data_IF_608098038204
#
_entry.id   IF_608098038204
#
_cell.length_a   1.000
_cell.length_b   1.000
_cell.length_c   1.000
_cell.angle_alpha   90.00
_cell.angle_beta   90.00
_cell.angle_gamma   90.00
#
_symmetry.space_group_name_H-M   'P 1'
#
loop_
_entity.id
_entity.type
_entity.pdbx_description
1 polymer ?
#
# COMPACT_ATOMS: atom_id res chain seq x y z
N UNK A 1 -14.25 -20.90 -58.32
CA UNK A 1 -15.00 -19.05 -58.19
C UNK A 1 -14.48 -19.31 -56.28
N UNK A 2 -13.55 -18.00 -56.64
CA UNK A 2 -13.29 -17.75 -55.12
C UNK A 2 -13.77 -16.20 -54.96
N UNK A 3 -14.82 -16.52 -53.73
CA UNK A 3 -14.95 -15.05 -53.42
C UNK A 3 -13.71 -14.69 -52.20
N UNK A 4 -13.50 -13.40 -52.67
CA UNK A 4 -12.91 -12.37 -52.07
C UNK A 4 -13.59 -11.61 -51.05
N UNK A 5 -13.54 -12.29 -49.89
CA UNK A 5 -13.82 -10.99 -48.82
C UNK A 5 -13.12 -9.74 -49.03
N UNK A 6 -13.55 -8.55 -48.93
CA UNK A 6 -13.30 -7.33 -49.07
C UNK A 6 -13.55 -6.69 -47.56
N UNK A 7 -11.90 -6.70 -46.29
CA UNK A 7 -12.49 -6.11 -45.46
C UNK A 7 -12.77 -4.51 -45.75
N UNK A 8 -13.54 -4.05 -44.90
CA UNK A 8 -13.66 -2.80 -45.29
C UNK A 8 -12.69 -1.97 -44.47
N UNK A 9 -12.12 -1.29 -44.38
CA UNK A 9 -10.99 -0.54 -43.37
C UNK A 9 -12.17 0.77 -42.71
N UNK A 10 -12.02 1.10 -41.67
CA UNK A 10 -12.57 2.25 -40.85
C UNK A 10 -11.59 3.36 -40.99
N UNK A 11 -11.48 4.36 -41.45
CA UNK A 11 -11.33 5.86 -41.39
C UNK A 11 -11.80 6.82 -39.96
N UNK A 12 -10.75 7.42 -40.11
CA UNK A 12 -11.02 9.00 -39.09
C UNK A 12 -11.83 10.11 -39.77
N UNK A 13 -12.76 10.57 -39.28
CA UNK A 13 -13.71 12.03 -39.69
C UNK A 13 -12.38 12.45 -40.51
N UNK A 14 -11.39 12.28 -41.08
CA UNK A 14 -10.05 13.27 -41.84
C UNK A 14 -9.56 12.12 -42.92
N UNK A 15 -10.26 11.22 -43.00
CA UNK A 15 -10.12 9.99 -44.14
C UNK A 15 -8.68 8.87 -43.77
N UNK A 16 -7.78 9.31 -43.25
CA UNK A 16 -6.72 8.88 -42.55
C UNK A 16 -7.48 6.97 -42.36
N UNK A 17 -6.62 6.12 -42.52
CA UNK A 17 -7.08 4.78 -41.99
C UNK A 17 -6.34 5.03 -40.70
N UNK A 18 -7.35 4.38 -39.40
CA UNK A 18 -7.44 3.88 -38.29
C UNK A 18 -6.54 2.55 -38.47
N UNK A 19 -5.13 2.69 -38.39
CA UNK A 19 -4.06 1.64 -37.97
C UNK A 19 -4.60 1.65 -36.85
N UNK A 20 -5.61 0.11 -36.12
CA UNK A 20 -5.48 -0.16 -34.78
C UNK A 20 -3.52 -0.45 -34.86
N UNK A 21 -2.25 0.51 -34.64
CA UNK A 21 -1.43 -0.51 -34.03
C UNK A 21 -1.40 -1.06 -32.71
N UNK A 22 -1.96 -2.14 -32.88
CA UNK A 22 -1.58 -3.04 -32.32
C UNK A 22 0.90 -3.07 -32.55
N UNK A 23 1.52 -2.25 -31.46
CA UNK A 23 2.71 -2.76 -32.00
C UNK A 23 2.68 -4.20 -31.30
N UNK A 24 2.75 -4.45 -32.33
CA UNK A 24 3.56 -5.64 -32.61
C UNK A 24 5.08 -5.62 -32.31
N UNK A 25 5.58 -5.53 -31.08
CA UNK A 25 6.79 -5.63 -30.14
C UNK A 25 7.38 -6.88 -30.77
N UNK A 26 7.78 -7.57 -32.05
CA UNK A 26 8.54 -8.72 -31.79
C UNK A 26 9.40 -8.74 -30.82
N UNK A 27 9.35 -9.95 -30.36
CA UNK A 27 10.20 -10.53 -28.97
C UNK A 27 11.70 -10.36 -29.50
N UNK A 28 12.08 -8.68 -29.03
CA UNK A 28 12.99 -7.79 -29.79
C UNK A 28 14.64 -8.68 -29.07
N UNK A 29 15.42 -8.97 -30.04
CA UNK A 29 16.63 -9.32 -29.81
C UNK A 29 17.24 -7.89 -29.33
N UNK A 30 17.95 -7.52 -27.95
CA UNK A 30 18.33 -6.68 -27.20
C UNK A 30 18.88 -5.62 -27.97
N UNK A 31 17.93 -4.43 -28.07
CA UNK A 31 18.85 -3.28 -29.21
C UNK A 31 20.03 -2.97 -28.31
N UNK A 32 20.82 -3.38 -26.89
CA UNK A 32 21.70 -2.78 -26.25
C UNK A 32 23.01 -4.47 -25.60
N UNK A 33 22.66 -5.16 -26.71
CA UNK A 33 23.94 -6.42 -26.08
C UNK A 33 24.01 -6.60 -24.54
N UNK A 34 24.11 -7.76 -24.07
CA UNK A 34 24.22 -7.96 -22.70
C UNK A 34 22.84 -7.19 -21.55
N UNK A 35 22.04 -8.17 -21.50
CA UNK A 35 21.24 -8.59 -20.68
C UNK A 35 22.07 -8.58 -19.24
N UNK A 36 22.37 -7.63 -18.08
CA UNK A 36 23.26 -7.60 -16.76
C UNK A 36 22.86 -8.95 -16.57
N UNK A 37 23.41 -10.09 -16.24
CA UNK A 37 22.77 -11.19 -15.68
C UNK A 37 22.17 -10.99 -14.82
N UNK A 38 22.08 -11.08 -13.81
CA UNK A 38 21.10 -11.05 -12.51
C UNK A 38 21.35 -12.77 -12.19
N UNK A 39 22.33 -12.55 -10.83
CA UNK A 39 22.20 -13.87 -9.99
C UNK A 39 20.65 -13.58 -9.19
N UNK A 40 20.23 -15.20 -9.39
CA UNK A 40 19.18 -15.46 -9.07
C UNK A 40 19.88 -15.90 -7.46
N UNK A 41 19.02 -15.00 -6.18
CA UNK A 41 19.31 -15.68 -5.34
C UNK A 41 18.21 -16.26 -3.71
N UNK A 42 18.41 -16.62 -2.87
CA UNK A 42 17.59 -16.84 -1.85
C UNK A 42 16.81 -15.65 -1.30
N UNK A 43 15.76 -15.82 -0.84
CA UNK A 43 14.96 -14.61 0.22
C UNK A 43 15.98 -14.37 1.04
N UNK A 44 16.29 -15.13 1.70
CA UNK A 44 16.93 -15.07 2.73
C UNK A 44 18.53 -14.51 2.37
N UNK A 45 19.35 -14.68 1.55
CA UNK A 45 20.13 -14.04 1.14
C UNK A 45 20.42 -12.15 0.50
N UNK A 46 19.03 -12.40 -0.39
CA UNK A 46 18.50 -11.14 -0.90
C UNK A 46 18.25 -10.11 0.39
N UNK A 47 17.59 -10.79 1.10
CA UNK A 47 17.32 -9.79 2.29
C UNK A 47 18.16 -9.49 3.65
N UNK A 48 18.75 -10.36 4.35
CA UNK A 48 19.36 -10.52 5.45
C UNK A 48 21.10 -10.52 5.40
N UNK A 49 21.72 -11.10 4.30
CA UNK A 49 22.76 -11.51 3.77
C UNK A 49 23.72 -10.76 2.84
N UNK A 50 23.41 -10.34 2.16
CA UNK A 50 23.44 -9.64 0.94
C UNK A 50 24.34 -8.22 1.40
N UNK A 51 25.18 -7.55 1.03
CA UNK A 51 25.82 -5.94 1.22
C UNK A 51 24.66 -5.28 1.00
N UNK A 52 24.58 -3.98 1.55
CA UNK A 52 23.67 -2.92 1.51
C UNK A 52 24.13 -1.78 0.88
N UNK A 53 23.68 -1.15 -0.44
CA UNK A 53 24.12 -0.03 -1.02
C UNK A 53 23.01 1.20 -0.48
N UNK A 54 23.68 2.67 -0.12
CA UNK A 54 22.76 3.80 0.28
C UNK A 54 22.69 4.99 -0.90
N UNK A 55 21.51 5.06 -1.46
CA UNK A 55 21.13 5.55 -2.19
C UNK A 55 19.96 6.70 -1.66
N UNK A 56 20.05 7.63 -2.59
CA UNK A 56 18.93 8.88 -1.79
C UNK A 56 18.44 9.42 -3.29
N UNK A 57 17.07 8.34 -3.39
CA UNK A 57 16.32 8.59 -4.55
C UNK A 57 14.88 8.51 -4.05
N UNK A 58 13.69 8.64 -4.95
CA UNK A 58 12.58 8.75 -4.48
C UNK A 58 11.43 8.05 -4.32
N UNK A 59 10.78 7.55 -3.63
CA UNK A 59 9.69 6.81 -3.24
C UNK A 59 9.47 5.83 -4.83
N UNK A 60 8.90 6.31 -5.62
CA UNK A 60 8.55 5.69 -7.63
C UNK A 60 10.44 4.97 -7.49
N UNK A 61 11.51 6.15 -7.40
CA UNK A 61 12.05 5.31 -7.86
C UNK A 61 13.12 4.22 -6.67
N UNK A 62 12.59 4.13 -5.56
CA UNK A 62 12.27 2.90 -4.82
C UNK A 62 11.36 1.57 -4.62
N UNK A 63 10.48 1.99 -5.60
CA UNK A 63 9.59 1.08 -6.04
C UNK A 63 10.39 0.63 -6.88
N UNK A 64 10.37 1.23 -8.06
CA UNK A 64 11.50 0.83 -9.17
C UNK A 64 12.39 -0.31 -8.77
N UNK A 65 13.09 0.37 -7.78
CA UNK A 65 14.61 -0.52 -7.55
C UNK A 65 13.88 -2.27 -6.68
N UNK A 66 12.77 -1.96 -6.28
CA UNK A 66 12.14 -3.43 -5.59
C UNK A 66 11.72 -4.31 -6.49
N UNK A 67 10.94 -3.44 -7.77
CA UNK A 67 10.83 -4.39 -9.00
C UNK A 67 11.72 -5.10 -9.74
N UNK A 68 12.83 -4.25 -9.93
CA UNK A 68 14.43 -5.00 -10.65
C UNK A 68 15.20 -6.38 -9.62
N UNK A 69 14.50 -5.97 -8.49
CA UNK A 69 15.14 -7.24 -7.81
C UNK A 69 14.03 -8.63 -7.58
N UNK A 70 12.87 -8.07 -7.47
CA UNK A 70 11.53 -9.11 -7.42
C UNK A 70 11.46 -9.98 -8.50
N UNK A 71 12.03 -9.90 -9.79
CA UNK A 71 12.10 -11.04 -10.94
C UNK A 71 10.74 -10.90 -10.77
N UNK A 72 9.86 -9.92 -11.33
CA UNK A 72 8.45 -9.52 -12.45
C UNK A 72 8.23 -10.66 -13.42
N UNK A 73 7.51 -11.03 -13.53
CA UNK A 73 6.72 -11.78 -15.09
C UNK A 73 6.12 -10.82 -15.83
N UNK A 74 5.10 -9.93 -15.57
CA UNK A 74 4.38 -9.31 -15.67
C UNK A 74 3.44 -8.35 -15.26
N UNK A 75 3.74 -6.81 -15.74
CA UNK A 75 3.08 -5.69 -15.26
C UNK A 75 2.14 -4.77 -15.99
N UNK A 76 0.98 -4.72 -15.53
CA UNK A 76 0.18 -3.68 -16.23
C UNK A 76 -0.26 -2.64 -15.47
N UNK A 77 -0.16 -1.10 -16.06
CA UNK A 77 -0.83 -0.33 -15.18
C UNK A 77 -1.60 1.15 -16.26
N UNK A 78 -2.69 1.51 -15.12
CA UNK A 78 -3.20 2.67 -16.21
C UNK A 78 -2.15 4.07 -15.55
N UNK A 79 -2.46 4.89 -16.63
CA UNK A 79 -1.53 6.06 -16.00
C UNK A 79 -2.46 6.94 -15.38
N UNK A 80 -2.28 7.12 -13.91
CA UNK A 80 -2.94 8.18 -13.04
C UNK A 80 -2.19 8.47 -11.91
N UNK A 81 -1.93 10.30 -12.06
CA UNK A 81 -0.96 11.09 -10.78
C UNK A 81 -1.43 10.73 -9.35
N UNK A 82 -0.80 10.49 -8.41
CA UNK A 82 0.85 10.19 -8.62
C UNK A 82 1.61 9.20 -9.11
N UNK A 83 0.92 8.12 -9.81
CA UNK A 83 1.35 6.50 -9.87
C UNK A 83 1.88 6.33 -11.29
N UNK A 84 1.98 7.53 -11.87
CA UNK A 84 2.35 7.87 -13.46
C UNK A 84 3.67 7.79 -13.93
N UNK A 85 4.85 8.14 -12.65
CA UNK A 85 6.01 8.08 -12.49
C UNK A 85 6.55 6.87 -12.21
N UNK A 86 6.20 5.68 -11.40
CA UNK A 86 6.21 4.73 -11.28
C UNK A 86 5.61 3.70 -12.75
N UNK A 87 4.70 3.90 -13.30
CA UNK A 87 4.26 3.42 -14.80
C UNK A 87 5.81 3.53 -15.40
N UNK A 88 6.04 4.34 -15.76
CA UNK A 88 7.14 4.99 -16.70
C UNK A 88 8.81 4.46 -16.35
N UNK A 89 8.97 4.88 -15.12
CA UNK A 89 9.64 3.93 -14.48
C UNK A 89 9.81 1.77 -14.60
N UNK A 90 8.84 1.51 -14.56
CA UNK A 90 8.47 0.05 -14.93
C UNK A 90 8.47 -0.35 -16.27
N UNK A 91 8.34 0.45 -17.35
CA UNK A 91 8.54 0.59 -18.51
C UNK A 91 9.88 0.39 -18.99
N UNK A 92 10.61 1.62 -18.03
CA UNK A 92 12.12 1.26 -18.44
C UNK A 92 12.40 0.15 -18.15
N UNK A 93 12.47 -0.46 -16.81
CA UNK A 93 12.66 -2.10 -16.73
C UNK A 93 12.25 -3.06 -17.42
N UNK A 94 10.97 -3.03 -18.28
CA UNK A 94 10.63 -3.33 -19.03
C UNK A 94 12.16 -3.66 -20.64
N UNK A 95 11.67 -2.47 -20.59
CA UNK A 95 13.31 -1.97 -21.63
C UNK A 95 14.47 -2.51 -21.58
N UNK A 96 14.95 -2.66 -20.50
CA UNK A 96 16.15 -3.30 -19.88
C UNK A 96 16.10 -4.53 -19.54
N UNK A 97 14.49 -5.19 -19.68
CA UNK A 97 14.55 -6.86 -20.04
C UNK A 97 14.19 -7.58 -18.29
N UNK A 98 14.33 -6.08 -17.53
CA UNK A 98 13.94 -6.58 -16.20
C UNK A 98 12.77 -7.41 -15.64
N UNK A 99 11.79 -6.93 -16.60
CA UNK A 99 10.49 -7.23 -16.31
C UNK A 99 10.26 -7.65 -17.61
N UNK A 100 9.10 -8.84 -18.08
CA UNK A 100 9.08 -9.77 -19.24
C UNK A 100 7.99 -9.39 -20.18
N UNK A 101 6.81 -9.15 -19.31
CA UNK A 101 6.18 -8.53 -20.03
C UNK A 101 5.51 -6.90 -19.49
N UNK A 102 5.03 -5.84 -20.11
CA UNK A 102 4.58 -4.60 -19.41
C UNK A 102 3.62 -4.12 -20.70
N UNK A 103 2.59 -4.01 -20.42
CA UNK A 103 1.23 -3.20 -21.02
C UNK A 103 1.11 -2.31 -20.46
N UNK A 104 0.13 -0.81 -21.22
CA UNK A 104 -0.51 0.13 -20.99
C UNK A 104 -1.82 -0.36 -20.80
N UNK A 105 -2.62 -0.14 -19.87
CA UNK A 105 -4.29 -0.95 -19.80
C UNK A 105 -4.75 0.75 -20.12
N UNK A 106 -6.38 0.04 -19.91
CA UNK A 106 -7.63 1.36 -21.01
C UNK A 106 -7.68 1.89 -19.87
N UNK A 107 -8.09 1.18 -18.60
CA UNK A 107 -8.73 1.80 -17.45
C UNK A 107 -8.29 0.90 -16.17
N UNK A 108 -9.01 1.39 -15.15
CA UNK A 108 -7.79 0.64 -14.30
C UNK A 108 -8.76 -0.70 -13.57
N UNK A 109 -10.23 -1.34 -13.90
CA UNK A 109 -10.48 -2.49 -13.62
C UNK A 109 -9.99 -3.26 -14.80
N UNK A 110 -10.25 -3.20 -15.89
CA UNK A 110 -9.34 -3.82 -17.19
C UNK A 110 -7.94 -4.00 -16.60
N UNK A 111 -7.12 -3.24 -15.80
CA UNK A 111 -5.58 -4.15 -15.34
C UNK A 111 -5.80 -4.30 -14.37
N UNK A 112 -6.63 -4.12 -12.95
CA UNK A 112 -6.92 -5.44 -11.81
C UNK A 112 -7.54 -6.61 -12.64
N UNK A 113 -8.04 -6.90 -13.34
CA UNK A 113 -8.88 -8.25 -14.44
C UNK A 113 -7.76 -8.77 -14.86
N UNK A 114 -6.67 -8.43 -16.08
CA UNK A 114 -5.55 -8.57 -16.44
C UNK A 114 -4.46 -8.68 -15.19
N UNK A 115 -4.13 -8.42 -13.82
CA UNK A 115 -3.36 -9.15 -12.84
C UNK A 115 -3.89 -10.03 -12.68
N UNK A 116 -5.29 -10.50 -12.36
CA UNK A 116 -5.93 -11.44 -12.28
C UNK A 116 -5.84 -12.41 -13.08
N UNK A 117 -5.92 -12.44 -14.04
CA UNK A 117 -5.84 -13.25 -15.29
C UNK A 117 -4.43 -13.83 -14.93
N UNK A 118 -3.01 -13.02 -15.52
CA UNK A 118 -2.04 -13.22 -15.24
C UNK A 118 -1.83 -14.17 -14.29
N UNK A 119 -1.65 -13.78 -12.79
CA UNK A 119 -1.48 -14.30 -11.79
C UNK A 119 -2.22 -15.98 -11.23
N UNK A 120 -3.15 -15.92 -12.08
CA UNK A 120 -3.70 -17.26 -12.22
C UNK A 120 -3.26 -18.08 -13.50
N UNK A 121 -2.65 -17.36 -13.97
CA UNK A 121 -1.31 -18.38 -14.66
C UNK A 121 -0.25 -18.19 -14.53
N UNK A 122 0.24 -17.78 -13.21
CA UNK A 122 1.31 -18.74 -12.24
C UNK A 122 2.76 -17.78 -12.76
N UNK A 123 2.42 -16.51 -13.09
CA UNK A 123 3.39 -15.78 -13.18
C UNK A 123 3.49 -14.60 -12.23
N UNK A 124 4.39 -13.92 -12.06
CA UNK A 124 4.95 -12.88 -10.66
C UNK A 124 3.87 -11.63 -11.48
N UNK A 125 3.10 -10.65 -10.64
CA UNK A 125 2.42 -10.07 -11.30
C UNK A 125 3.15 -8.54 -10.16
N UNK A 126 2.69 -7.52 -11.14
CA UNK A 126 2.85 -6.57 -9.94
C UNK A 126 1.82 -5.31 -10.88
N UNK A 127 1.31 -4.21 -10.74
CA UNK A 127 0.69 -3.13 -10.91
C UNK A 127 0.70 -2.20 -9.83
N UNK A 128 0.00 -1.16 -10.25
CA UNK A 128 0.15 0.40 -9.41
C UNK A 128 -1.34 0.97 -9.98
N UNK A 129 -2.17 1.86 -8.88
CA UNK A 129 -2.69 3.17 -9.18
C UNK A 129 -3.22 4.08 -7.94
N UNK A 130 -4.11 4.81 -7.87
CA UNK A 130 -4.19 5.79 -6.84
C UNK A 130 -5.49 6.40 -6.95
N UNK A 131 -5.64 6.92 -5.79
CA UNK A 131 -7.18 7.67 -5.16
C UNK A 131 -8.48 6.95 -6.02
N UNK A 132 -8.95 7.43 -7.44
CA UNK A 132 -10.32 7.39 -7.96
C UNK A 132 -10.08 6.04 -8.72
N UNK A 133 -8.65 5.56 -9.03
CA UNK A 133 -8.21 4.47 -9.58
C UNK A 133 -8.18 3.34 -8.57
N UNK A 134 -7.83 3.18 -7.59
CA UNK A 134 -8.56 2.58 -6.30
C UNK A 134 -9.94 1.98 -6.73
N UNK A 135 -11.05 3.16 -6.26
CA UNK A 135 -12.48 2.86 -6.56
C UNK A 135 -12.88 2.47 -8.09
N UNK A 136 -12.29 2.54 -8.85
CA UNK A 136 -12.52 1.95 -9.95
C UNK A 136 -12.65 0.85 -10.30
N UNK A 137 -11.04 -0.10 -10.17
CA UNK A 137 -10.61 -1.36 -9.81
C UNK A 137 -11.15 -2.14 -8.84
N UNK A 138 -11.93 -1.38 -7.33
CA UNK A 138 -11.90 -2.23 -6.71
C UNK A 138 -12.60 -3.37 -6.36
N UNK A 139 -13.70 -3.31 -7.39
CA UNK A 139 -14.51 -4.63 -7.37
C UNK A 139 -13.85 -5.88 -8.10
N UNK A 140 -12.67 -5.41 -8.89
CA UNK A 140 -11.82 -6.52 -9.51
C UNK A 140 -10.55 -6.77 -8.12
N UNK A 141 -10.67 -6.32 -7.82
CA UNK A 141 -9.35 -6.22 -6.23
C UNK A 141 -10.12 -7.00 -5.03
N UNK A 142 -11.02 -6.63 -4.96
CA UNK A 142 -11.85 -7.54 -4.08
C UNK A 142 -12.57 -8.73 -4.21
N UNK A 143 -11.92 -9.17 -5.39
CA UNK A 143 -12.23 -10.83 -5.70
C UNK A 143 -10.84 -11.43 -5.98
N UNK A 144 -9.59 -11.02 -5.56
CA UNK A 144 -8.50 -11.55 -5.58
C UNK A 144 -8.53 -12.40 -4.53
N UNK A 145 -8.25 -12.03 -3.51
CA UNK A 145 -8.34 -12.59 -2.48
C UNK A 145 -8.86 -13.82 -1.87
N UNK A 146 -10.25 -13.98 -2.29
CA UNK A 146 -11.45 -14.93 -2.66
C UNK A 146 -10.59 -15.85 -3.36
N UNK A 147 -10.27 -15.71 -4.77
CA UNK A 147 -9.60 -16.81 -5.64
C UNK A 147 -8.04 -17.22 -5.36
N UNK A 148 -7.74 -16.58 -4.42
CA UNK A 148 -6.04 -17.09 -4.09
C UNK A 148 -5.08 -16.39 -4.85
N UNK A 149 -5.57 -15.18 -5.15
CA UNK A 149 -4.50 -14.86 -6.32
C UNK A 149 -2.80 -14.35 -5.46
N UNK A 150 -1.86 -14.64 -5.58
CA UNK A 150 -0.85 -13.45 -5.00
C UNK A 150 -0.20 -12.49 -6.39
N UNK A 151 -0.30 -11.42 -5.92
CA UNK A 151 0.45 -10.52 -6.74
C UNK A 151 0.16 -9.20 -5.87
N UNK A 152 1.15 -8.55 -6.25
CA UNK A 152 1.13 -7.52 -5.37
C UNK A 152 0.95 -5.58 -5.96
N UNK A 153 0.66 -4.95 -5.10
CA UNK A 153 0.03 -3.84 -5.99
C UNK A 153 0.30 -2.29 -5.14
N UNK A 154 0.73 -1.65 -5.99
CA UNK A 154 1.01 -0.35 -4.88
C UNK A 154 -0.30 0.60 -4.80
N UNK A 155 -0.94 1.69 -3.83
CA UNK A 155 -1.76 2.27 -4.19
C UNK A 155 -0.61 3.63 -3.62
N UNK A 156 -0.82 4.66 -4.74
CA UNK A 156 -0.14 5.78 -3.71
C UNK A 156 -1.16 6.81 -3.99
N UNK A 157 -1.36 6.79 -2.24
CA UNK A 157 -2.81 7.51 -1.93
C UNK A 157 -2.99 8.99 -2.00
N UNK A 158 -4.03 9.66 -2.58
CA UNK A 158 -4.40 10.87 -2.95
C UNK A 158 -5.57 11.09 -2.80
N UNK A 159 -6.25 12.11 -3.04
CA UNK A 159 -7.82 12.37 -2.60
C UNK A 159 -8.94 11.74 -4.00
N UNK A 160 -9.84 11.12 -3.14
CA UNK A 160 -9.98 9.86 -4.17
C UNK A 160 -11.39 10.57 -5.04
N UNK A 161 -11.71 11.58 -4.85
CA UNK A 161 -13.07 12.20 -5.77
C UNK A 161 -13.42 13.37 -5.23
N UNK A 162 -14.24 14.32 -5.92
CA UNK A 162 -14.57 15.51 -6.30
C UNK A 162 -14.41 15.92 -4.91
N UNK A 163 -14.39 17.92 -4.31
CA UNK A 163 -13.38 18.67 -5.08
C UNK A 163 -11.84 17.74 -5.49
N UNK A 164 -11.24 17.44 -7.16
CA UNK A 164 -9.99 16.83 -7.50
C UNK A 164 -9.03 17.73 -6.51
N UNK A 165 -8.33 16.87 -6.04
CA UNK A 165 -7.01 17.26 -5.87
C UNK A 165 -5.77 16.04 -6.14
N UNK A 166 -4.73 16.32 -6.20
CA UNK A 166 -3.75 15.28 -6.79
C UNK A 166 -2.61 14.70 -5.12
N UNK A 167 -2.74 15.58 -4.37
CA UNK A 167 -2.01 15.92 -3.09
C UNK A 167 -2.22 14.46 -2.03
N UNK A 168 -1.79 14.18 -0.97
CA UNK A 168 -1.85 12.87 -0.83
C UNK A 168 -2.98 13.06 -0.05
N UNK A 169 -3.88 12.22 0.17
CA UNK A 169 -5.28 11.89 1.53
C UNK A 169 -5.22 10.33 1.51
N UNK A 170 -5.34 9.54 2.60
CA UNK A 170 -5.24 8.20 3.20
C UNK A 170 -6.65 7.25 2.75
N UNK A 171 -7.93 8.45 2.84
CA UNK A 171 -8.97 7.88 2.64
C UNK A 171 -9.49 6.50 1.89
N UNK A 172 -8.59 6.41 0.74
CA UNK A 172 -8.67 5.04 -0.33
C UNK A 172 -8.49 4.03 0.18
N UNK A 173 -7.37 4.19 1.66
CA UNK A 173 -7.02 2.88 2.54
C UNK A 173 -8.50 2.43 3.52
N UNK A 174 -9.31 3.38 3.44
CA UNK A 174 -10.24 2.64 4.39
C UNK A 174 -11.45 2.09 3.23
N UNK A 175 -11.45 1.34 2.45
CA UNK A 175 -11.94 1.23 1.05
C UNK A 175 -11.27 -0.25 0.69
N UNK A 176 -9.83 -0.45 1.28
CA UNK A 176 -9.08 -1.71 1.03
C UNK A 176 -9.42 -2.41 2.14
N UNK A 177 -9.81 -2.05 3.41
CA UNK A 177 -9.33 -2.38 4.91
C UNK A 177 -10.09 -4.15 5.04
N UNK A 178 -11.22 -4.05 4.56
CA UNK A 178 -12.53 -5.32 4.10
C UNK A 178 -12.51 -5.88 2.94
N UNK A 179 -11.47 -5.84 1.87
CA UNK A 179 -11.28 -7.03 0.73
C UNK A 179 -10.32 -7.96 0.79
N UNK A 180 -9.43 -8.62 1.83
CA UNK A 180 -9.27 -9.80 2.24
C UNK A 180 -8.12 -9.89 2.25
N UNK A 181 -7.63 -9.01 1.25
CA UNK A 181 -5.84 -8.64 1.14
C UNK A 181 -4.87 -8.55 1.97
N UNK A 182 -3.63 -8.72 2.12
CA UNK A 182 -2.80 -8.19 3.15
C UNK A 182 -2.77 -6.91 2.70
N UNK A 183 -2.86 -5.99 3.85
CA UNK A 183 -1.81 -4.84 3.22
C UNK A 183 -1.14 -3.85 4.46
N UNK A 184 0.06 -3.63 3.52
CA UNK A 184 0.67 -2.29 4.76
C UNK A 184 0.45 -0.91 4.11
N UNK A 185 1.28 -0.12 5.14
CA UNK A 185 1.47 1.43 5.25
C UNK A 185 2.48 1.61 5.09
N UNK A 186 2.93 1.80 4.23
CA UNK A 186 4.69 2.80 4.12
C UNK A 186 5.38 4.02 4.63
N UNK A 187 5.92 4.32 5.70
CA UNK A 187 6.17 5.24 5.96
C UNK A 187 7.27 6.25 5.18
N UNK A 188 8.25 5.94 4.50
CA UNK A 188 9.77 6.38 3.74
C UNK A 188 9.22 5.49 2.58
N UNK A 189 10.71 5.89 2.02
CA UNK A 189 11.09 5.46 1.08
C UNK A 189 12.07 4.07 1.29
N UNK A 190 12.11 3.64 2.12
CA UNK A 190 13.13 2.43 2.53
C UNK A 190 11.87 1.41 3.05
N UNK A 191 10.30 1.82 3.38
CA UNK A 191 9.35 0.88 3.74
C UNK A 191 8.89 0.51 2.13
N UNK A 192 9.18 1.81 1.25
CA UNK A 192 8.48 1.56 -0.05
C UNK A 192 9.35 0.23 -0.66
N UNK A 193 10.49 0.24 -0.56
CA UNK A 193 11.97 -0.55 -1.04
C UNK A 193 11.05 -1.58 -0.29
N UNK A 194 11.30 -1.71 0.81
CA UNK A 194 11.24 -3.51 1.29
C UNK A 194 9.60 -3.66 1.26
N UNK A 195 8.91 -3.19 1.48
CA UNK A 195 7.32 -3.74 1.54
C UNK A 195 6.93 -4.23 0.26
N UNK A 196 7.60 -3.64 -0.67
CA UNK A 196 7.29 -4.28 -2.42
C UNK A 196 7.74 -5.14 -2.27
N UNK A 197 9.44 -5.13 -2.15
CA UNK A 197 10.31 -6.26 -2.46
C UNK A 197 9.99 -7.68 -1.88
N UNK A 198 9.82 -7.32 -0.31
CA UNK A 198 9.32 -8.81 0.46
C UNK A 198 7.84 -8.84 0.17
N UNK A 199 7.01 -8.47 -0.47
CA UNK A 199 5.59 -8.80 -0.66
C UNK A 199 5.83 -9.74 -1.55
N UNK A 200 6.65 -9.56 -2.63
CA UNK A 200 6.14 -10.99 -3.38
C UNK A 200 6.79 -12.60 -3.01
N UNK A 201 7.53 -12.49 -1.98
CA UNK A 201 7.57 -13.56 -1.45
C UNK A 201 6.50 -13.60 0.44
N UNK A 202 5.96 -12.99 0.42
CA UNK A 202 4.65 -12.98 1.44
C UNK A 202 3.71 -13.92 1.11
N UNK A 203 3.35 -12.64 -0.43
CA UNK A 203 1.56 -13.44 -1.16
C UNK A 203 2.05 -14.96 -1.56
N UNK A 204 3.22 -15.27 -2.10
CA UNK A 204 3.33 -16.40 -2.43
C UNK A 204 3.90 -17.46 -1.93
N UNK A 205 3.61 -17.38 -0.42
CA UNK A 205 4.11 -18.28 0.37
C UNK A 205 2.71 -19.59 -0.04
N UNK A 206 2.98 -20.57 -0.25
CA UNK A 206 1.78 -21.72 0.05
C UNK A 206 0.29 -21.93 0.54
N UNK A 207 0.77 -21.38 2.25
CA UNK A 207 -0.17 -21.41 3.11
C UNK A 207 -0.90 -20.15 3.17
N UNK A 208 -0.49 -19.11 2.77
CA UNK A 208 -0.71 -17.81 2.57
C UNK A 208 -1.48 -17.72 0.98
N UNK A 209 -0.85 -17.67 -0.21
CA UNK A 209 -1.64 -16.91 -1.24
C UNK A 209 -2.22 -16.30 -1.31
N UNK A 210 -2.11 -14.83 -0.63
CA UNK A 210 -2.90 -13.88 -1.01
C UNK A 210 -2.34 -12.82 -1.79
N UNK A 211 -3.15 -11.45 -2.17
CA UNK A 211 -2.74 -10.31 -2.79
C UNK A 211 -2.05 -9.41 -1.74
N UNK A 212 -0.97 -8.53 -2.05
CA UNK A 212 -0.33 -8.08 -1.25
C UNK A 212 -0.62 -6.67 -1.13
N UNK A 213 -1.43 -5.52 -0.97
CA UNK A 213 -1.35 -4.21 -1.40
C UNK A 213 -0.01 -3.25 -0.81
N UNK A 214 0.28 -2.16 -0.75
CA UNK A 214 1.18 -1.32 -0.28
C UNK A 214 0.63 0.03 -0.28
N UNK A 215 0.15 0.67 0.00
CA UNK A 215 -0.50 2.07 0.52
C UNK A 215 0.92 3.24 0.88
N UNK A 216 0.82 3.95 0.25
CA UNK A 216 1.75 5.05 0.84
C UNK A 216 1.69 6.64 -0.08
N UNK A 217 1.68 7.58 0.43
CA UNK A 217 1.47 8.63 0.50
C UNK A 217 1.45 8.99 -1.08
N UNK A 218 1.31 10.03 -2.06
CA UNK A 218 1.73 10.22 -3.27
C UNK A 218 2.27 11.56 -2.70
N UNK A 219 3.22 12.12 -3.72
CA UNK A 219 3.90 13.70 -3.61
C UNK A 219 5.15 13.07 -2.38
N UNK A 220 4.48 13.06 -1.12
CA UNK A 220 4.76 13.03 0.49
C UNK A 220 6.00 12.23 0.20
N UNK A 221 5.88 10.94 -0.23
CA UNK A 221 6.85 9.82 -0.09
C UNK A 221 7.31 9.43 -1.67
N UNK A 222 6.24 9.67 -2.72
CA UNK A 222 6.63 9.28 -4.30
C UNK A 222 7.53 10.16 -4.92
N UNK A 223 7.68 11.47 -4.72
CA UNK A 223 8.33 12.58 -5.13
C UNK A 223 9.51 13.30 -4.24
N UNK A 224 9.18 12.65 -3.23
CA UNK A 224 10.45 12.94 -2.37
C UNK A 224 11.50 12.07 -2.22
N UNK A 225 12.54 12.82 -2.05
CA UNK A 225 13.97 12.12 -2.06
C UNK A 225 13.96 11.69 -0.51
N UNK A 226 14.84 10.56 -0.15
CA UNK A 226 15.07 9.50 1.05
C UNK A 226 15.94 8.98 0.84
N UNK A 227 16.80 8.63 2.09
CA UNK A 227 17.74 7.12 1.95
C UNK A 227 17.18 5.88 2.11
N UNK A 228 17.75 5.18 0.42
CA UNK A 228 17.69 3.68 1.31
C UNK A 228 18.51 2.98 1.17
N UNK A 229 18.41 1.71 2.21
CA UNK A 229 19.59 0.94 1.86
C UNK A 229 18.95 -0.54 1.18
N UNK A 230 19.69 -0.62 0.06
CA UNK A 230 19.42 -1.72 -0.92
C UNK A 230 20.57 -2.87 -1.16
N UNK A 231 19.79 -3.87 -1.23
CA UNK A 231 20.66 -4.99 -2.12
C UNK A 231 21.47 -4.36 -3.26
N UNK A 232 22.59 -4.98 -3.91
CA UNK A 232 23.00 -4.54 -4.85
C UNK A 232 22.14 -4.95 -6.54
N UNK A 233 22.43 -4.75 -7.12
CA UNK A 233 21.13 -4.39 -8.24
C UNK A 233 21.65 -5.64 -9.74
N UNK A 234 22.42 -6.38 -9.64
CA UNK A 234 22.77 -7.54 -10.08
C UNK A 234 22.37 -9.33 -9.07
N UNK A 235 21.49 -9.08 -8.23
CA UNK A 235 20.86 -10.49 -7.38
C UNK A 235 19.30 -9.35 -7.61
N UNK A 236 18.66 -10.63 -7.64
CA UNK A 236 17.20 -10.92 -7.51
C UNK A 236 16.63 -11.96 -6.82
N UNK A 237 15.41 -12.14 -6.69
CA UNK A 237 14.24 -13.12 -5.88
C UNK A 237 14.54 -14.38 -7.41
N UNK A 238 14.02 -15.90 -6.84
CA UNK A 238 14.18 -16.91 -7.36
C UNK A 238 12.49 -16.23 -8.23
N UNK A 239 12.51 -17.10 -9.57
CA UNK A 239 11.07 -16.93 -9.87
C UNK A 239 9.65 -17.57 -9.26
N UNK A 240 8.85 -17.18 -9.73
CA UNK A 240 7.47 -17.67 -8.66
C UNK A 240 7.71 -19.45 -9.07
N UNK A 241 7.94 -20.25 -8.20
CA UNK A 241 7.24 -21.37 -8.14
C UNK A 241 6.07 -21.93 -8.49
N UNK A 242 5.59 -22.70 -9.33
CA UNK A 242 3.98 -22.75 -9.69
C UNK A 242 3.38 -23.17 -8.39
N UNK A 243 2.27 -22.62 -8.68
CA UNK A 243 0.97 -22.58 -7.40
C UNK A 243 0.58 -23.79 -7.23
N UNK A 244 0.61 -24.62 -6.46
CA UNK A 244 -0.13 -25.94 -6.18
C UNK A 244 -1.38 -25.87 -5.10
N UNK A 245 -1.79 -24.46 -4.63
CA UNK A 245 -3.08 -24.27 -3.78
C UNK A 245 -4.58 -25.05 -4.65
N UNK A 246 -5.72 -24.30 -3.61
CA UNK A 246 -6.50 -24.44 -3.60
C UNK A 246 -7.37 -24.16 -5.28
N UNK A 247 -6.69 -23.83 -5.81
CA UNK A 247 -7.14 -22.84 -7.23
C UNK A 247 -5.78 -23.24 -8.44
N UNK A 248 -5.90 -24.29 -9.01
CA UNK A 248 -4.85 -24.85 -10.12
C UNK A 248 -4.25 -23.71 -11.26
N UNK A 249 -3.07 -23.12 -10.64
CA UNK A 249 -2.59 -22.44 -12.04
C UNK A 249 -2.28 -23.28 -13.54
N UNK A 250 -2.98 -22.19 -14.41
CA UNK A 250 -3.47 -22.58 -15.81
C UNK A 250 -1.74 -23.07 -16.30
N UNK A 251 -1.66 -24.18 -16.91
CA UNK A 251 -0.28 -24.77 -17.53
C UNK A 251 -0.74 -24.81 -18.82
N UNK A 252 -0.40 -24.37 -19.76
CA UNK A 252 -0.20 -24.71 -21.17
C UNK A 252 0.01 -25.79 -21.78
N UNK A 253 1.44 -26.55 -21.11
CA UNK A 253 1.95 -28.12 -21.43
C UNK A 253 0.96 -29.00 -20.41
N UNK A 254 0.46 -28.61 -19.21
CA UNK A 254 -0.14 -29.52 -18.61
C UNK A 254 -1.43 -28.91 -17.90
N UNK A 255 -2.21 -28.89 -19.00
CA UNK A 255 -3.98 -28.13 -18.71
C UNK A 255 -4.58 -28.89 -17.24
N UNK A 256 -4.41 -28.33 -16.30
CA UNK A 256 -5.11 -29.74 -14.99
C UNK A 256 -6.71 -29.78 -15.93
N UNK A 257 -6.23 -31.42 -16.18
CA UNK A 257 -7.63 -31.97 -16.62
C UNK A 257 -8.95 -31.75 -15.51
N UNK A 258 -9.11 -31.21 -14.49
CA UNK A 258 -10.18 -30.98 -13.70
C UNK A 258 -10.41 -29.40 -12.79
N UNK A 259 -10.44 -28.49 -13.86
CA UNK A 259 -10.31 -27.00 -13.30
C UNK A 259 -11.98 -27.42 -12.35
N UNK A 260 -13.06 -28.09 -13.19
CA UNK A 260 -14.13 -28.09 -12.47
C UNK A 260 -14.31 -28.79 -10.80
N UNK A 261 -13.41 -29.29 -10.80
CA UNK A 261 -13.32 -30.32 -9.62
C UNK A 261 -13.08 -29.87 -8.33
N UNK A 262 -12.29 -29.37 -8.36
CA UNK A 262 -10.99 -28.69 -7.29
C UNK A 262 -10.86 -27.30 -6.88
N UNK A 263 -11.51 -26.29 -8.00
CA UNK A 263 -11.72 -24.72 -7.83
C UNK A 263 -13.10 -25.20 -7.28
N UNK A 264 -13.58 -24.21 -5.60
CA UNK A 264 -14.26 -24.56 -5.21
C UNK A 264 -15.56 -23.39 -5.65
N UNK A 265 -15.41 -22.34 -6.19
CA UNK A 265 -15.58 -21.70 -7.26
C UNK A 265 -16.47 -22.32 -8.67
N UNK A 266 -16.10 -23.08 -8.69
CA UNK A 266 -17.04 -24.58 -10.20
C UNK A 266 -17.90 -25.09 -9.69
N UNK A 267 -17.60 -25.65 -8.43
CA UNK A 267 -18.33 -26.64 -7.57
C UNK A 267 -19.68 -26.06 -6.86
N UNK A 268 -19.66 -24.29 -6.73
CA UNK A 268 -20.36 -23.78 -6.08
C UNK A 268 -21.84 -23.72 -7.17
N UNK A 269 -22.80 -24.22 -7.29
CA UNK A 269 -23.72 -24.27 -7.16
C UNK A 269 -23.57 -22.70 -6.78
N UNK A 270 -24.14 -21.76 -7.70
CA UNK A 270 -23.79 -20.17 -7.55
C UNK A 270 -24.70 -19.53 -6.10
N UNK A 271 -25.50 -20.47 -5.78
CA UNK A 271 -26.38 -20.08 -4.42
C UNK A 271 -25.85 -20.90 -3.38
N UNK A 272 -24.61 -21.44 -3.64
CA UNK A 272 -24.38 -22.20 -1.74
C UNK A 272 -23.73 -21.42 -0.97
N UNK A 273 -24.65 -20.92 0.18
CA UNK A 273 -23.97 -19.96 1.19
C UNK A 273 -22.67 -20.54 1.73
N UNK A 274 -22.94 -21.73 2.14
CA UNK A 274 -21.50 -22.40 3.02
C UNK A 274 -20.37 -22.47 2.40
N UNK A 275 -20.46 -22.29 1.14
CA UNK A 275 -19.35 -22.51 0.19
C UNK A 275 -18.76 -21.07 0.37
N UNK A 276 -19.33 -19.82 0.03
CA UNK A 276 -18.90 -18.31 0.25
C UNK A 276 -18.29 -18.48 1.87
N UNK A 277 -19.00 -18.82 2.87
CA UNK A 277 -18.63 -18.78 4.18
C UNK A 277 -17.26 -19.41 4.72
N UNK A 278 -16.74 -20.93 4.15
CA UNK A 278 -16.04 -21.77 3.97
C UNK A 278 -14.88 -20.84 3.20
N UNK A 279 -14.98 -19.96 1.88
CA UNK A 279 -13.98 -19.13 1.89
C UNK A 279 -13.47 -18.13 2.45
N UNK A 280 -14.42 -16.98 2.84
CA UNK A 280 -14.24 -15.86 3.82
C UNK A 280 -13.83 -16.98 4.99
N UNK A 281 -13.88 -17.90 5.32
CA UNK A 281 -12.59 -18.05 6.67
C UNK A 281 -11.66 -18.30 6.28
N UNK A 282 -11.34 -19.01 5.06
CA UNK A 282 -9.80 -19.22 4.86
C UNK A 282 -8.95 -18.38 3.84
N UNK A 283 -9.88 -17.32 3.38
CA UNK A 283 -8.81 -16.07 3.52
C UNK A 283 -8.40 -15.12 4.62
N UNK A 284 -9.32 -14.95 5.70
CA UNK A 284 -8.82 -14.54 6.48
C UNK A 284 -7.80 -15.60 7.92
N UNK A 285 -8.29 -16.74 7.80
CA UNK A 285 -6.87 -17.60 8.31
C UNK A 285 -5.92 -17.55 7.45
N UNK A 286 -5.50 -17.42 6.34
CA UNK A 286 -4.70 -17.20 5.43
C UNK A 286 -3.89 -15.83 5.87
N UNK A 287 -4.48 -14.91 6.46
CA UNK A 287 -4.15 -13.56 6.89
C UNK A 287 -3.88 -13.98 8.02
N UNK A 288 -4.07 -14.84 8.83
CA UNK A 288 -2.93 -15.32 10.07
C UNK A 288 -1.57 -15.66 9.98
N UNK A 289 -1.94 -16.69 9.16
CA UNK A 289 -0.89 -17.59 9.02
C UNK A 289 0.41 -16.43 7.95
N UNK A 290 -0.45 -15.44 7.33
CA UNK A 290 1.02 -14.49 7.13
C UNK A 290 1.44 -13.55 8.08
N UNK A 291 1.24 -13.69 9.32
CA UNK A 291 1.82 -13.31 10.60
C UNK A 291 3.17 -13.10 10.76
N UNK A 292 3.45 -14.94 10.63
CA UNK A 292 4.70 -15.32 10.91
C UNK A 292 6.17 -14.92 9.92
N UNK A 293 5.34 -14.68 8.57
CA UNK A 293 6.24 -14.27 7.28
C UNK A 293 6.64 -12.87 7.66
N UNK A 294 5.23 -12.12 8.33
CA UNK A 294 5.30 -10.70 8.48
C UNK A 294 6.62 -10.25 9.35
N UNK A 295 6.52 -11.21 10.27
CA UNK A 295 7.29 -10.56 11.54
C UNK A 295 8.76 -11.32 11.22
N UNK A 296 9.10 -12.48 10.27
CA UNK A 296 10.54 -12.67 10.09
C UNK A 296 11.02 -11.99 8.93
N UNK A 297 10.03 -11.33 8.06
CA UNK A 297 10.83 -10.32 6.79
C UNK A 297 10.55 -8.90 6.47
N UNK A 298 9.56 -8.72 7.73
CA UNK A 298 9.22 -6.82 8.18
C UNK A 298 9.57 -6.40 9.23
N UNK A 299 10.23 -7.36 9.89
CA UNK A 299 10.45 -6.76 11.17
C UNK A 299 8.66 -6.37 12.29
N UNK A 300 8.01 -7.45 12.09
CA UNK A 300 7.05 -7.16 12.33
C UNK A 300 5.61 -6.07 12.25
N UNK A 301 4.46 -6.52 13.03
CA UNK A 301 3.29 -6.43 12.19
C UNK A 301 3.22 -4.60 12.78
N UNK A 302 3.93 -3.99 13.35
CA UNK A 302 4.12 -2.90 14.07
C UNK A 302 5.20 -2.46 15.25
N UNK A 303 6.14 -1.50 14.96
CA UNK A 303 7.08 -1.05 15.59
C UNK A 303 6.52 -0.24 17.18
N UNK A 304 7.49 -0.11 18.18
CA UNK A 304 7.47 0.90 19.31
C UNK A 304 8.49 1.17 19.47
N UNK A 305 8.32 2.54 19.52
CA UNK A 305 9.72 3.18 20.08
C UNK A 305 9.25 3.68 21.78
N UNK A 306 10.20 4.00 22.49
CA UNK A 306 9.76 3.81 24.13
C UNK A 306 8.95 3.43 24.67
N UNK A 307 8.91 1.81 25.07
CA UNK A 307 7.95 1.09 25.46
C UNK A 307 7.35 1.43 26.67
N UNK A 308 8.45 1.66 27.25
CA UNK A 308 7.95 2.04 28.70
C UNK A 308 7.20 3.40 29.37
N UNK A 309 7.02 4.25 27.80
CA UNK A 309 5.85 5.10 27.66
C UNK A 309 4.39 4.69 28.53
N UNK A 310 3.79 6.03 28.88
CA UNK A 310 2.32 5.88 29.31
C UNK A 310 1.27 6.60 28.51
N UNK A 311 2.21 7.15 27.70
CA UNK A 311 1.34 7.74 26.38
C UNK A 311 1.98 7.24 25.11
N UNK A 312 0.90 7.43 24.28
CA UNK A 312 1.58 7.04 22.95
C UNK A 312 1.17 7.59 21.86
N UNK A 313 1.89 7.79 21.17
CA UNK A 313 1.82 8.39 19.46
C UNK A 313 1.58 7.24 18.73
N UNK A 314 0.03 7.04 18.14
CA UNK A 314 -0.49 5.54 17.14
C UNK A 314 -0.68 6.44 15.61
N UNK A 315 0.27 5.63 15.43
CA UNK A 315 0.44 6.21 13.61
C UNK A 315 0.78 5.24 12.32
N UNK A 316 0.23 5.78 11.23
CA UNK A 316 0.97 4.84 9.88
C UNK A 316 0.84 5.74 8.91
N UNK A 317 1.87 4.74 7.85
CA UNK A 317 2.25 5.80 6.92
C UNK A 317 3.34 6.71 7.13
N UNK A 318 3.33 8.15 6.72
CA UNK A 318 4.13 9.00 6.49
C UNK A 318 3.20 10.30 8.36
N UNK A 319 2.27 9.88 8.48
CA UNK A 319 2.36 10.39 10.21
C UNK A 319 2.94 10.00 11.05
N UNK A 320 3.65 8.41 10.85
CA UNK A 320 4.65 7.97 12.11
C UNK A 320 5.37 8.87 11.87
N UNK A 321 6.19 9.26 10.18
CA UNK A 321 7.32 10.25 10.33
C UNK A 321 7.18 11.73 11.21
N UNK A 322 5.92 12.13 11.02
CA UNK A 322 5.79 13.40 11.60
C UNK A 322 5.26 13.07 12.91
N UNK A 323 5.19 11.74 13.49
CA UNK A 323 4.88 11.58 14.50
C UNK A 323 6.47 11.01 15.36
N UNK A 324 7.34 10.85 15.00
CA UNK A 324 8.90 11.16 15.35
C UNK A 324 9.23 12.22 15.42
N UNK A 325 8.73 13.25 14.57
CA UNK A 325 9.48 14.18 14.94
C UNK A 325 8.69 15.21 16.43
N UNK A 326 7.60 14.56 16.57
CA UNK A 326 6.66 15.15 17.34
C UNK A 326 7.19 14.64 19.08
N UNK A 327 7.28 13.26 18.87
CA UNK A 327 8.05 12.82 20.36
C UNK A 327 9.15 13.20 20.41
N UNK A 328 10.20 13.61 19.76
CA UNK A 328 11.68 14.01 19.87
C UNK A 328 11.12 15.59 20.94
N UNK A 329 10.07 16.29 20.13
CA UNK A 329 9.80 17.35 20.85
C UNK A 329 9.29 17.79 21.96
N UNK A 330 8.19 16.53 22.06
CA UNK A 330 7.70 16.86 23.87
C UNK A 330 8.95 15.87 24.78
N UNK A 331 9.82 15.15 24.34
CA UNK A 331 10.87 15.01 25.10
C UNK A 331 11.89 16.12 25.41
N UNK A 332 11.88 16.55 24.88
CA UNK A 332 12.41 18.11 24.92
C UNK A 332 11.97 19.31 25.83
N UNK A 333 10.76 19.25 25.90
CA UNK A 333 9.91 19.80 26.72
C UNK A 333 9.57 18.68 28.33
N UNK A 334 10.31 17.81 28.14
CA UNK A 334 10.42 16.30 29.48
C UNK A 334 8.79 15.94 29.66
N UNK A 335 8.33 15.79 28.15
CA UNK A 335 7.16 14.58 28.54
C UNK A 335 7.44 13.17 27.99
N UNK A 336 7.52 12.49 28.48
CA UNK A 336 8.26 11.09 28.08
C UNK A 336 6.87 10.92 27.03
N UNK A 337 7.05 10.61 25.72
CA UNK A 337 6.04 9.59 25.22
C UNK A 337 6.50 8.84 23.87
N UNK A 338 5.80 7.33 23.63
CA UNK A 338 6.26 6.46 22.83
C UNK A 338 5.60 6.56 21.57
N UNK A 339 6.03 5.86 20.53
CA UNK A 339 5.43 5.82 19.23
C UNK A 339 5.15 4.59 18.92
N UNK A 340 3.84 4.03 18.43
CA UNK A 340 3.39 2.86 17.84
C UNK A 340 3.53 3.15 16.45
N UNK A 341 4.24 3.00 15.65
CA UNK A 341 3.83 2.59 14.31
C UNK A 341 3.10 1.38 14.13
N UNK A 342 2.03 1.50 13.43
CA UNK A 342 1.29 0.34 12.91
C UNK A 342 1.88 0.46 11.32
N UNK A 343 2.34 -0.89 10.76
CA UNK A 343 2.92 -1.45 9.44
C UNK A 343 1.88 -2.17 8.79
N UNK A 344 1.40 -3.10 9.58
CA UNK A 344 0.51 -4.49 8.96
C UNK A 344 -0.90 -3.72 9.07
N UNK A 345 -2.04 -3.16 7.78
CA UNK A 345 -3.40 -2.75 7.94
C UNK A 345 -4.40 -3.82 8.38
N UNK A 346 -3.68 -5.19 7.59
CA UNK A 346 -4.59 -6.72 7.31
C UNK A 346 -2.93 -7.38 7.32
N UNK A 347 -3.20 -8.23 8.22
CA UNK A 347 -3.75 -8.55 9.28
C UNK A 347 -3.52 -7.54 10.08
N UNK A 348 -4.68 -6.94 11.05
CA UNK A 348 -4.10 -6.08 12.13
C UNK A 348 -3.50 -6.45 13.10
N UNK A 349 -2.55 -5.80 13.58
CA UNK A 349 -1.47 -6.50 15.04
C UNK A 349 -2.25 -6.31 16.39
N UNK A 350 -3.72 -6.57 16.33
CA UNK A 350 -4.45 -6.51 17.41
C UNK A 350 -3.68 -6.90 18.92
N UNK A 351 -3.05 -8.23 18.75
CA UNK A 351 -2.46 -8.55 20.14
C UNK A 351 -1.35 -7.90 20.73
N UNK A 352 -0.63 -7.79 19.37
CA UNK A 352 1.18 -6.63 19.58
C UNK A 352 0.26 -5.07 20.03
N UNK A 353 -0.59 -4.84 19.45
CA UNK A 353 -1.31 -3.16 19.72
C UNK A 353 -1.36 -3.39 21.72
N UNK A 354 -2.22 -4.72 21.80
CA UNK A 354 -2.87 -4.73 23.22
C UNK A 354 -2.10 -5.23 23.84
N UNK A 355 -1.00 -5.61 23.81
CA UNK A 355 0.69 -5.91 24.61
C UNK A 355 1.19 -4.19 24.72
N UNK A 356 1.55 -3.62 23.34
CA UNK A 356 1.60 -2.28 23.53
C UNK A 356 1.39 -1.25 24.79
N UNK A 357 -0.28 -1.36 24.40
CA UNK A 357 -0.67 -0.25 25.07
C UNK A 357 -1.32 -0.73 26.47
N UNK A 358 -0.98 -1.93 27.29
CA UNK A 358 -0.89 -2.42 27.94
C UNK A 358 -1.30 -1.18 29.49
N UNK A 359 -0.20 -0.40 29.82
CA UNK A 359 -0.16 0.13 30.54
C UNK A 359 -0.36 1.67 30.15
N UNK A 360 -0.76 2.01 29.16
CA UNK A 360 -0.98 3.21 28.47
C UNK A 360 -2.31 4.05 29.44
N UNK A 361 -1.93 5.20 29.07
CA UNK A 361 -2.90 6.70 29.97
C UNK A 361 -3.39 6.96 28.85
N UNK A 362 -2.89 7.55 27.80
CA UNK A 362 -3.23 8.21 26.63
C UNK A 362 -2.45 7.91 25.41
N UNK A 363 -3.58 7.68 24.72
CA UNK A 363 -3.35 7.69 22.77
C UNK A 363 -4.11 8.59 22.06
N UNK A 364 -2.99 9.01 20.98
CA UNK A 364 -3.29 10.05 20.31
C UNK A 364 -2.93 9.44 18.97
N UNK A 365 -3.84 9.78 18.14
CA UNK A 365 -4.21 9.13 16.57
C UNK A 365 -3.80 10.17 15.76
N UNK A 366 -2.85 10.57 15.16
CA UNK A 366 -2.64 11.73 13.64
C UNK A 366 -2.63 10.67 12.68
N UNK A 367 -3.69 11.16 11.82
CA UNK A 367 -3.79 10.64 10.89
C UNK A 367 -4.22 11.88 8.97
N UNK A 368 -3.48 11.15 7.83
CA UNK A 368 -4.05 11.65 7.02
C UNK A 368 -5.37 11.60 6.03
N UNK A 369 -6.35 11.73 6.99
CA UNK A 369 -7.96 11.73 6.14
C UNK A 369 -8.64 12.17 7.40
N UNK A 370 -9.92 12.29 6.54
CA UNK A 370 -11.39 12.94 7.53
C UNK A 370 -11.82 11.86 8.21
N UNK A 371 -11.87 10.81 8.05
CA UNK A 371 -13.21 10.06 9.03
C UNK A 371 -12.37 9.64 10.34
N UNK A 372 -10.87 9.21 10.24
CA UNK A 372 -9.93 8.97 11.16
C UNK A 372 -10.68 7.54 10.93
N UNK A 373 -10.35 6.36 10.21
CA UNK A 373 -9.81 5.20 10.16
C UNK A 373 -9.26 4.37 10.77
N UNK A 374 -8.03 4.59 10.85
CA UNK A 374 -6.82 4.38 12.05
C UNK A 374 -7.55 4.27 13.50
N UNK A 375 -7.76 5.36 13.60
CA UNK A 375 -8.08 5.60 14.87
C UNK A 375 -9.57 4.73 15.51
N UNK A 376 -10.18 4.04 14.79
CA UNK A 376 -11.91 3.49 14.52
C UNK A 376 -10.76 2.07 14.47
N UNK A 377 -10.12 1.91 13.83
CA UNK A 377 -9.13 0.13 14.27
C UNK A 377 -8.66 0.13 15.11
N UNK A 378 -7.48 0.85 15.90
CA UNK A 378 -7.32 0.69 17.33
C UNK A 378 -8.04 0.94 18.40
N UNK A 379 -9.65 1.67 18.61
CA UNK A 379 -10.73 1.54 19.14
C UNK A 379 -10.89 0.37 19.12
N UNK A 380 -10.83 -0.72 18.50
CA UNK A 380 -11.81 -1.64 17.77
C UNK A 380 -10.77 -3.24 18.41
N UNK A 381 -10.01 -2.54 18.46
CA UNK A 381 -8.48 -3.87 18.49
C UNK A 381 -8.81 -3.48 19.89
N UNK A 382 -8.69 -2.43 20.71
CA UNK A 382 -8.34 -1.85 21.87
C UNK A 382 -9.49 -1.96 23.24
N UNK A 383 -10.50 -2.33 22.30
CA UNK A 383 -12.41 -2.46 23.06
C UNK A 383 -12.06 -3.46 24.24
N UNK A 384 -12.32 -3.06 25.81
CA UNK A 384 -12.59 -3.87 26.72
C UNK A 384 -10.70 -4.43 27.34
N UNK A 385 -9.66 -3.99 26.66
CA UNK A 385 -8.57 -4.61 26.70
C UNK A 385 -7.51 -3.11 27.12
N UNK A 386 -7.91 -2.07 26.77
CA UNK A 386 -7.18 -0.99 27.30
C UNK A 386 -7.89 -0.06 28.24
N UNK A 387 -7.40 0.16 28.53
CA UNK A 387 -8.27 1.90 29.76
C UNK A 387 -7.60 2.92 29.08
N UNK A 388 -6.53 3.19 28.68
CA UNK A 388 -5.69 4.45 28.17
C UNK A 388 -7.11 5.70 27.47
N UNK A 389 -7.27 6.60 27.53
CA UNK A 389 -7.55 7.79 27.17
C UNK A 389 -7.39 7.83 25.47
N UNK A 390 -8.20 7.77 24.58
CA UNK A 390 -7.72 7.61 23.04
C UNK A 390 -8.76 8.93 23.03
N UNK A 391 -7.84 9.59 22.22
CA UNK A 391 -8.14 10.72 21.26
C UNK A 391 -7.10 10.60 19.49
N UNK A 392 -8.41 10.82 18.84
CA UNK A 392 -8.41 10.76 17.15
C UNK A 392 -7.88 12.11 16.62
N UNK A 393 -7.09 12.03 16.12
CA UNK A 393 -6.17 13.32 15.52
C UNK A 393 -4.71 13.80 16.23
N UNK A 394 -4.73 14.96 15.37
CA UNK A 394 -4.86 15.58 14.83
C UNK A 394 -5.41 14.68 13.34
N UNK A 395 -6.24 14.98 12.69
CA UNK A 395 -6.67 14.81 11.19
C UNK A 395 -6.24 15.97 9.89
N UNK A 396 -5.69 15.68 8.94
CA UNK A 396 -5.37 16.49 8.29
C UNK A 396 -5.91 15.96 6.66
N UNK A 397 -6.55 16.29 5.83
CA UNK A 397 -7.15 15.74 4.91
C UNK A 397 -7.07 16.77 3.80
N UNK A 398 -7.04 16.06 2.46
CA UNK A 398 -7.21 17.00 1.13
C UNK A 398 -5.84 17.69 0.73
N UNK A 399 -5.00 16.91 0.83
CA UNK A 399 -3.38 17.06 0.27
C UNK A 399 -2.87 18.75 1.24
N UNK A 400 -3.33 18.62 2.49
CA UNK A 400 -2.68 19.27 3.56
C UNK A 400 -1.69 18.68 4.35
N UNK A 401 -0.54 19.69 4.85
CA UNK A 401 0.77 18.94 5.02
C UNK A 401 0.23 18.88 6.41
N UNK A 402 0.61 17.74 7.62
CA UNK A 402 0.52 18.01 8.90
C UNK A 402 1.42 18.91 10.24
N UNK A 403 1.38 19.98 9.93
CA UNK A 403 2.43 20.43 10.76
C UNK A 403 2.87 19.76 12.38
N UNK A 404 3.92 19.54 12.62
CA UNK A 404 4.60 18.20 13.82
C UNK A 404 3.92 19.11 14.95
N UNK A 405 4.09 20.55 14.98
CA UNK A 405 3.30 21.27 16.62
C UNK A 405 1.38 20.93 16.47
N UNK A 406 0.84 20.37 15.29
CA UNK A 406 -0.56 20.11 16.04
C UNK A 406 -0.79 18.41 16.65
N UNK A 407 0.29 18.34 16.36
CA UNK A 407 0.63 16.69 16.79
C UNK A 407 1.00 16.92 18.68
N UNK A 408 1.91 17.83 18.65
CA UNK A 408 2.28 17.80 19.84
C UNK A 408 1.06 18.71 20.97
N UNK A 409 0.61 19.78 20.24
CA UNK A 409 -0.66 20.42 20.96
C UNK A 409 -1.70 19.03 21.18
N UNK A 410 -1.90 18.75 20.24
CA UNK A 410 -3.10 17.27 20.74
C UNK A 410 -2.52 16.39 22.30
N UNK A 411 -1.11 16.31 22.00
CA UNK A 411 -0.88 15.38 23.27
C UNK A 411 -0.92 16.46 24.35
N UNK A 412 -0.53 17.76 24.48
CA UNK A 412 -0.66 18.23 25.75
C UNK A 412 -2.34 18.67 25.95
N UNK A 413 -2.79 18.75 24.97
CA UNK A 413 -4.22 18.81 24.96
C UNK A 413 -5.29 17.24 25.87
N UNK A 414 -4.77 15.88 25.09
CA UNK A 414 -4.30 14.76 26.12
C UNK A 414 -4.16 15.02 27.95
N UNK A 415 -2.80 15.24 27.86
CA UNK A 415 -2.60 15.51 28.98
C UNK A 415 -3.35 16.42 30.00
N UNK A 416 -3.66 17.17 29.62
CA UNK A 416 -4.36 18.33 30.50
C UNK A 416 -5.82 17.62 30.96
N UNK A 417 -6.19 16.55 30.45
CA UNK A 417 -7.24 15.28 30.74
C UNK A 417 -7.16 14.49 31.85
N UNK A 418 -5.68 13.55 31.53
CA UNK A 418 -5.72 12.80 32.03
C UNK A 418 -4.37 12.94 33.21
N UNK A 419 -3.71 13.89 33.15
CA UNK A 419 -2.62 14.14 33.89
C UNK A 419 -2.29 15.67 33.74
N UNK A 420 -2.66 16.61 34.65
CA UNK A 420 -2.74 18.05 34.40
C UNK A 420 -1.26 18.54 34.63
N UNK A 421 -0.38 17.95 35.55
CA UNK A 421 0.21 17.92 36.66
C UNK A 421 2.01 17.62 35.54
N UNK A 422 2.23 16.84 34.46
CA UNK A 422 2.51 16.94 33.63
C UNK A 422 2.96 17.80 32.39
N UNK A 423 1.63 18.76 32.30
CA UNK A 423 1.80 19.64 31.29
C UNK A 423 3.21 20.83 31.16
N UNK A 424 3.87 20.84 30.26
CA UNK A 424 5.26 21.68 30.08
C UNK A 424 4.32 23.38 30.67
N UNK A 425 5.01 24.06 31.67
CA UNK A 425 4.95 25.41 32.25
C UNK A 425 4.66 26.34 30.80
N UNK A 426 6.23 26.20 30.08
CA UNK A 426 5.56 26.97 28.53
C UNK A 426 4.49 26.92 27.91
N UNK A 427 3.70 25.38 27.70
CA UNK A 427 2.18 25.40 26.71
C UNK A 427 1.37 26.11 27.85
N UNK A 428 1.63 26.19 29.14
CA UNK A 428 0.51 27.22 29.77
C UNK A 428 0.72 28.29 29.18
N UNK A 429 1.44 29.26 28.85
CA UNK A 429 1.58 30.58 28.60
C UNK A 429 1.05 30.50 26.93
N UNK A 430 1.35 29.57 25.89
CA UNK A 430 0.80 29.92 24.87
C UNK A 430 -0.96 29.52 24.32
N UNK A 431 -1.40 28.96 25.77
CA UNK A 431 -3.19 28.27 25.47
C UNK A 431 -3.63 29.82 25.44
N UNK A 432 -3.23 30.71 26.53
CA UNK A 432 -4.21 32.05 26.43
C UNK A 432 -4.23 32.04 25.07
N UNK A 433 -3.05 32.84 24.30
CA UNK A 433 -2.49 32.96 22.92
C UNK A 433 -3.38 32.20 21.88
N UNK A 434 -3.41 30.90 21.68
CA UNK A 434 -3.83 30.19 20.65
C UNK A 434 -5.16 30.30 21.04
N UNK A 435 -5.94 30.18 21.94
CA UNK A 435 -7.30 30.58 22.20
C UNK A 435 -7.76 32.02 21.66
N UNK A 436 -7.11 32.75 21.27
CA UNK A 436 -7.37 33.81 20.38
C UNK A 436 -7.04 33.75 19.00
N UNK A 437 -6.05 32.67 18.99
CA UNK A 437 -5.41 32.45 17.20
C UNK A 437 -5.82 31.34 16.40
N UNK A 438 -6.44 30.53 17.37
CA UNK A 438 -8.00 29.71 16.48
C UNK A 438 -9.16 30.39 16.37
N UNK A 439 -8.64 30.93 15.24
CA UNK A 439 -9.64 31.61 14.31
C UNK A 439 -10.62 30.77 13.81
N UNK A 440 -11.74 30.37 14.54
CA UNK A 440 -13.12 29.45 13.58
C UNK A 440 -12.80 30.18 12.21
N UNK A 441 -12.46 29.42 11.46
CA UNK A 441 -12.88 29.74 9.83
C UNK A 441 -14.04 30.78 9.97
N UNK A 442 -14.29 31.75 9.89
CA UNK A 442 -15.67 32.18 9.92
C UNK A 442 -17.07 31.57 9.16
N UNK A 443 -17.66 31.73 8.70
CA UNK A 443 -18.86 31.34 7.77
C UNK A 443 -18.63 32.42 6.97
N UNK A 444 -17.95 33.66 7.28
CA UNK A 444 -17.34 34.82 6.28
C UNK A 444 -16.36 34.58 5.17
N UNK A 445 -15.66 34.05 6.20
CA UNK A 445 -14.19 33.36 5.26
C UNK A 445 -14.53 32.21 3.65
N UNK A 446 -15.21 31.26 4.60
CA UNK A 446 -16.26 30.31 3.68
C UNK A 446 -17.04 31.53 2.26
N UNK A 447 -17.54 32.33 3.09
CA UNK A 447 -18.48 32.40 2.13
C UNK A 447 -17.89 34.03 1.25
N UNK A 448 -16.32 34.04 1.36
CA UNK A 448 -15.61 35.19 0.84
C UNK A 448 -15.11 33.91 -0.02
N UNK A 449 -14.81 32.73 0.01
CA UNK A 449 -14.12 31.53 -1.16
C UNK A 449 -15.15 30.87 -1.84
N UNK A 450 -15.92 31.60 -1.68
CA UNK A 450 -17.27 30.80 -2.38
C UNK A 450 -17.58 31.81 -3.17
N UNK A 451 -17.46 33.47 -2.82
CA UNK A 451 -17.58 34.43 -3.93
C UNK A 451 -16.27 34.52 -4.73
N UNK A 452 -15.48 34.09 -4.31
CA UNK A 452 -14.44 34.57 -5.61
C UNK A 452 -14.57 33.06 -6.40
N UNK A 453 -15.17 32.16 -6.20
CA UNK A 453 -14.93 30.53 -7.40
C UNK A 453 -16.32 31.19 -8.19
#
# INVERSE_FOLDING_TARGET
MSESTETEQKTNPQGDPITSAAVKVEAGKDPHGEAKKQRVVTPEHLFFEAPRERLFITGSEAGKEAIRRANVDFSVAYPITPQSETMQLIGVLYGEGYVKEFYRGEEEYGVMSAIAGASRAGVRCFTATAGPGTLRGIEAIASWPGHRLPAVIIFTCRVVNAPLAIQPDNIEISYLLNTGMILFHAENQQDVFDFILKSFIISEMNDVTLPVGIAYDGFFVTHARGYVMMPPKDIKLPPREAYHGAVPVLDAENPPARLSRDAPVQKSNFMSYNIHAVWQQEVWAAQERAKKYIRRYMDGLLEVNNPDADIFLVASGSAAAQSREAVRLLEEQGVPVGLIKIRSLRPFPTLELQEACRNAKLLVIPEFNYPGWLAREVSTALYGECKAHLIAGPRVFGGMTMPVELIVERVIGGLRLVDPTRVPVAANVGAEAASESAQKVSKDDVNRFMQNI
#
